data_IF_758881711687
#
_entry.id   IF_758881711687
#
_cell.length_a   1.000
_cell.length_b   1.000
_cell.length_c   1.000
_cell.angle_alpha   90.00
_cell.angle_beta   90.00
_cell.angle_gamma   90.00
#
_symmetry.space_group_name_H-M   'P 1'
#
loop_
_entity.id
_entity.type
_entity.pdbx_description
1 polymer ?
#
# COMPACT_ATOMS: atom_id res chain seq x y z
N UNK A 1 38.52 -19.55 -13.87
CA UNK A 1 37.28 -19.19 -14.18
C UNK A 1 37.07 -17.96 -13.55
N UNK A 2 36.69 -17.48 -14.40
CA UNK A 2 36.41 -15.66 -13.47
C UNK A 2 34.49 -16.21 -13.55
N UNK A 3 34.06 -15.77 -12.14
CA UNK A 3 32.63 -16.41 -11.76
C UNK A 3 32.01 -15.09 -12.87
N UNK A 4 30.92 -15.52 -13.42
CA UNK A 4 30.45 -14.08 -14.23
C UNK A 4 29.79 -13.71 -13.43
N UNK A 5 30.22 -12.41 -12.57
CA UNK A 5 28.93 -11.56 -11.63
C UNK A 5 28.03 -11.35 -12.32
N UNK A 6 27.17 -12.01 -11.31
CA UNK A 6 25.63 -12.12 -12.15
C UNK A 6 25.06 -10.54 -12.04
N UNK A 7 24.74 -9.49 -12.78
CA UNK A 7 24.31 -8.19 -12.27
C UNK A 7 22.64 -8.26 -11.66
N UNK A 8 22.82 -7.55 -10.50
CA UNK A 8 21.38 -7.78 -9.69
C UNK A 8 20.71 -5.92 -9.89
N UNK A 9 19.61 -6.39 -10.85
CA UNK A 9 18.78 -5.51 -11.22
C UNK A 9 17.44 -5.07 -10.01
N UNK A 10 17.77 -3.52 -10.03
CA UNK A 10 16.48 -2.87 -9.36
C UNK A 10 15.63 -2.12 -10.19
N UNK A 11 14.81 -2.42 -10.07
CA UNK A 11 13.17 -2.14 -10.89
C UNK A 11 12.59 -0.86 -10.08
N UNK A 12 12.47 0.23 -11.01
CA UNK A 12 11.32 1.27 -10.49
C UNK A 12 10.01 1.19 -11.03
N UNK A 13 9.02 1.00 -10.43
CA UNK A 13 7.74 0.36 -11.15
C UNK A 13 6.49 2.12 -10.15
N UNK A 14 6.07 2.80 -11.72
CA UNK A 14 5.95 3.78 -11.16
C UNK A 14 4.40 4.06 -12.00
N UNK A 15 3.62 4.89 -11.82
CA UNK A 15 2.92 5.71 -12.53
C UNK A 15 3.28 6.82 -13.56
N UNK A 16 2.39 8.38 -13.25
CA UNK A 16 2.07 9.42 -14.05
C UNK A 16 3.58 10.12 -13.17
N UNK A 17 4.06 9.76 -12.22
CA UNK A 17 5.14 10.57 -11.57
C UNK A 17 6.26 10.47 -12.41
N UNK A 18 6.74 11.40 -12.77
CA UNK A 18 8.54 11.94 -13.49
C UNK A 18 9.55 12.49 -12.97
N UNK A 19 9.64 12.70 -11.72
CA UNK A 19 10.88 13.68 -11.20
C UNK A 19 11.44 12.72 -10.28
N UNK A 20 11.01 12.25 -9.03
CA UNK A 20 11.46 10.21 -8.67
C UNK A 20 12.22 9.96 -9.04
N UNK A 21 11.06 8.65 -9.92
CA UNK A 21 12.05 7.74 -10.31
C UNK A 21 12.91 7.95 -11.78
N UNK A 22 12.82 8.36 -12.48
CA UNK A 22 14.16 8.93 -12.88
C UNK A 22 15.48 9.27 -12.31
N UNK A 23 15.64 9.73 -11.21
CA UNK A 23 16.26 10.57 -10.70
C UNK A 23 16.86 9.74 -9.47
N UNK A 24 16.16 8.52 -9.16
CA UNK A 24 16.82 7.64 -8.39
C UNK A 24 17.20 6.36 -8.99
N UNK A 25 17.16 6.08 -10.36
CA UNK A 25 17.26 5.66 -11.24
C UNK A 25 18.46 5.99 -11.84
N UNK A 26 18.87 7.20 -12.17
CA UNK A 26 20.62 8.08 -12.39
C UNK A 26 20.84 7.81 -11.08
N UNK A 27 20.83 8.37 -9.77
CA UNK A 27 21.62 8.14 -8.46
C UNK A 27 22.06 6.90 -8.51
N UNK A 28 21.32 6.14 -8.58
CA UNK A 28 21.76 4.32 -8.29
C UNK A 28 23.05 3.88 -9.11
N UNK A 29 22.84 4.21 -10.52
CA UNK A 29 23.79 3.98 -11.14
C UNK A 29 24.72 4.75 -11.17
N UNK A 30 24.45 6.22 -10.88
CA UNK A 30 26.31 7.00 -10.55
C UNK A 30 26.72 6.59 -9.13
N UNK A 31 26.03 5.72 -8.84
CA UNK A 31 27.04 5.16 -7.04
C UNK A 31 27.88 4.27 -7.99
N UNK A 32 27.78 3.27 -9.15
CA UNK A 32 28.79 2.57 -9.51
C UNK A 32 29.27 1.43 -8.99
N UNK A 33 28.17 0.81 -8.32
CA UNK A 33 28.04 -0.07 -7.12
C UNK A 33 28.87 -1.46 -7.97
N UNK A 34 29.86 -1.82 -8.21
CA UNK A 34 30.22 -3.24 -8.97
C UNK A 34 29.09 -4.33 -9.25
N UNK A 35 28.63 -4.65 -10.16
CA UNK A 35 26.91 -5.52 -10.55
C UNK A 35 25.70 -5.73 -10.27
N UNK A 36 25.85 -3.94 -9.93
CA UNK A 36 24.37 -3.41 -9.73
C UNK A 36 24.29 -2.60 -10.61
N UNK A 37 22.63 -2.45 -10.96
CA UNK A 37 21.94 -1.74 -12.07
C UNK A 37 20.65 -1.18 -11.53
N UNK A 38 20.17 0.03 -11.96
CA UNK A 38 18.71 0.14 -11.96
C UNK A 38 18.23 0.79 -13.12
N UNK A 39 16.79 0.46 -13.52
CA UNK A 39 16.20 0.49 -14.51
C UNK A 39 14.29 0.57 -14.34
N UNK A 40 13.72 1.61 -15.38
CA UNK A 40 12.88 1.43 -15.17
C UNK A 40 11.92 -0.19 -15.33
N UNK A 41 10.78 -0.66 -14.39
CA UNK A 41 10.41 -2.02 -14.93
C UNK A 41 9.25 -1.65 -16.20
N UNK A 42 9.21 -2.66 -16.86
CA UNK A 42 8.99 -2.88 -18.06
C UNK A 42 8.08 -4.49 -18.23
N UNK A 43 6.52 -4.52 -18.13
CA UNK A 43 5.67 -5.62 -17.94
C UNK A 43 5.28 -5.76 -19.75
N UNK A 44 5.32 -6.91 -19.72
CA UNK A 44 4.44 -7.46 -20.90
C UNK A 44 2.98 -8.61 -20.14
N UNK A 45 2.86 -9.66 -20.60
CA UNK A 45 2.02 -10.68 -19.98
C UNK A 45 2.87 -11.45 -19.25
N UNK A 46 2.73 -11.41 -17.67
CA UNK A 46 2.86 -11.61 -16.57
C UNK A 46 2.50 -13.55 -16.57
N UNK A 47 3.11 -14.22 -16.64
CA UNK A 47 2.91 -15.91 -16.30
C UNK A 47 3.42 -15.96 -14.67
N UNK A 48 1.99 -16.83 -13.69
CA UNK A 48 2.18 -17.17 -12.61
C UNK A 48 3.48 -18.00 -11.77
N UNK A 49 4.25 -17.66 -11.10
CA UNK A 49 5.36 -18.27 -10.52
C UNK A 49 6.49 -17.83 -11.54
N UNK A 50 6.58 -17.33 -12.66
CA UNK A 50 8.21 -16.74 -13.29
C UNK A 50 8.69 -15.61 -12.16
N UNK A 51 10.22 -15.91 -12.23
CA UNK A 51 10.39 -14.54 -11.53
C UNK A 51 10.93 -13.76 -12.11
N UNK A 52 10.51 -12.27 -11.79
CA UNK A 52 10.60 -11.22 -11.96
C UNK A 52 11.70 -10.60 -12.97
N UNK A 53 13.03 -11.01 -12.93
CA UNK A 53 14.27 -10.63 -12.90
C UNK A 53 14.98 -9.35 -12.48
N UNK A 54 14.12 -9.14 -11.13
CA UNK A 54 14.44 -7.90 -10.41
C UNK A 54 14.78 -8.62 -9.12
N UNK A 55 15.96 -8.15 -8.74
CA UNK A 55 16.66 -8.35 -7.03
C UNK A 55 15.88 -7.87 -5.73
N UNK A 56 15.47 -6.32 -6.13
CA UNK A 56 14.96 -5.29 -5.81
C UNK A 56 13.90 -4.74 -6.38
N UNK A 57 12.61 -4.53 -6.41
CA UNK A 57 11.78 -3.63 -6.69
C UNK A 57 11.26 -2.03 -6.22
N UNK A 58 10.83 -1.27 -6.51
CA UNK A 58 10.45 0.07 -5.97
C UNK A 58 9.24 0.07 -6.20
N UNK A 59 8.19 -0.16 -5.65
CA UNK A 59 6.58 0.25 -5.72
C UNK A 59 6.30 1.46 -5.82
N UNK A 60 6.01 2.23 -6.48
CA UNK A 60 5.34 3.81 -6.42
C UNK A 60 4.66 3.77 -6.72
N UNK A 61 3.33 2.78 -7.31
CA UNK A 61 2.19 2.61 -8.24
C UNK A 61 0.97 1.51 -7.78
N UNK A 62 1.52 0.50 -6.70
CA UNK A 62 0.62 -0.76 -6.97
C UNK A 62 -0.98 -0.28 -6.32
N UNK A 63 -0.83 0.81 -5.77
CA UNK A 63 -2.07 1.16 -4.99
C UNK A 63 -3.29 1.38 -5.76
N UNK A 64 -2.78 2.17 -7.10
CA UNK A 64 -3.59 2.59 -7.69
C UNK A 64 -4.03 1.27 -8.81
N UNK A 65 -2.97 0.81 -9.20
CA UNK A 65 -3.09 -0.36 -10.16
C UNK A 65 -3.27 -1.99 -9.75
N UNK A 66 -4.57 -2.38 -9.67
CA UNK A 66 -4.45 -3.81 -9.29
C UNK A 66 -3.50 -5.06 -9.94
N UNK A 67 -3.13 -4.46 -11.03
CA UNK A 67 -2.46 -5.87 -12.13
C UNK A 67 -1.10 -5.46 -11.53
N UNK A 68 -0.40 -4.22 -11.19
CA UNK A 68 0.81 -3.90 -10.70
C UNK A 68 0.88 -4.60 -9.43
N UNK A 69 0.08 -4.29 -8.44
CA UNK A 69 -0.01 -5.06 -7.62
C UNK A 69 0.46 -6.68 -7.52
N UNK A 70 -0.68 -7.26 -8.06
CA UNK A 70 -0.35 -8.88 -8.77
C UNK A 70 1.03 -9.24 -9.41
N UNK A 71 1.47 -8.79 -9.70
CA UNK A 71 2.48 -8.63 -10.50
C UNK A 71 3.54 -8.39 -9.21
N UNK A 72 3.77 -7.59 -8.51
CA UNK A 72 4.60 -7.26 -7.36
C UNK A 72 4.32 -8.44 -6.64
N UNK A 73 3.35 -8.93 -5.96
CA UNK A 73 3.32 -10.07 -5.22
C UNK A 73 3.82 -11.31 -5.94
N UNK A 74 3.32 -11.68 -6.94
CA UNK A 74 4.20 -12.31 -7.57
C UNK A 74 5.88 -12.89 -7.51
N UNK A 75 6.36 -11.63 -7.68
CA UNK A 75 7.47 -11.35 -7.78
C UNK A 75 8.43 -11.39 -6.98
N UNK A 76 7.86 -11.06 -5.75
CA UNK A 76 7.72 -11.54 -3.95
C UNK A 76 8.09 -12.81 -3.80
N UNK A 77 6.55 -13.40 -4.25
CA UNK A 77 6.34 -14.65 -4.11
C UNK A 77 7.54 -15.82 -4.74
N UNK A 78 8.40 -15.52 -5.82
CA UNK A 78 9.32 -16.07 -6.43
C UNK A 78 10.75 -15.32 -6.37
N UNK A 79 11.04 -14.46 -4.68
CA UNK A 79 12.12 -14.27 -4.15
C UNK A 79 12.30 -12.68 -4.31
N UNK A 80 12.12 -12.23 -5.19
CA UNK A 80 12.37 -10.51 -5.35
C UNK A 80 12.13 -9.65 -4.45
N UNK A 81 12.84 -8.91 -3.83
CA UNK A 81 12.35 -7.76 -2.37
C UNK A 81 11.50 -6.79 -3.13
N UNK A 82 10.29 -6.72 -2.47
CA UNK A 82 9.66 -5.33 -2.96
C UNK A 82 9.33 -4.35 -2.12
N UNK A 83 9.90 -3.16 -2.27
CA UNK A 83 9.71 -1.84 -1.33
C UNK A 83 8.62 -1.09 -2.05
N UNK A 84 7.52 -0.21 -1.41
CA UNK A 84 6.83 -1.26 0.07
C UNK A 84 6.17 -2.41 -0.42
N UNK A 85 6.22 -3.39 0.57
CA UNK A 85 5.58 -4.60 1.10
C UNK A 85 4.32 -4.68 0.06
N UNK A 86 3.95 -5.35 -1.08
CA UNK A 86 3.10 -5.18 -1.90
C UNK A 86 1.77 -6.08 -1.22
N UNK A 87 1.89 -6.52 0.27
CA UNK A 87 0.90 -7.23 1.15
C UNK A 87 0.02 -5.82 2.11
N UNK A 88 1.20 -4.87 2.18
CA UNK A 88 0.69 -3.63 3.09
C UNK A 88 -0.53 -2.95 2.50
N UNK A 89 -0.79 -3.31 1.68
CA UNK A 89 -2.19 -2.07 0.84
C UNK A 89 -3.29 -2.69 1.06
N UNK A 90 -3.34 -4.05 1.89
CA UNK A 90 -4.67 -4.54 2.81
C UNK A 90 -4.50 -3.77 4.29
N UNK A 91 -3.40 -3.40 4.47
CA UNK A 91 -3.13 -2.59 5.88
C UNK A 91 -3.66 -1.24 6.22
N UNK A 92 -3.56 -0.68 5.16
CA UNK A 92 -4.14 1.00 4.38
C UNK A 92 -5.74 1.30 5.46
N UNK A 93 -6.17 0.76 6.95
CA UNK A 93 -6.82 0.66 7.98
C UNK A 93 -6.49 1.65 8.46
N UNK A 94 -7.36 3.02 8.27
CA UNK A 94 -6.40 4.16 9.18
C UNK A 94 -7.21 3.96 10.59
N UNK A 95 -8.29 3.21 10.93
CA UNK A 95 -9.06 3.12 12.21
C UNK A 95 -8.32 2.06 12.78
N UNK A 96 -7.47 0.85 12.33
CA UNK A 96 -6.81 -0.24 13.03
C UNK A 96 -5.02 0.91 13.16
N UNK A 97 -4.54 1.73 12.30
CA UNK A 97 -3.59 2.62 12.55
C UNK A 97 -3.62 3.49 13.92
N UNK A 98 -5.03 3.96 13.95
CA UNK A 98 -5.02 4.90 14.51
C UNK A 98 -5.24 3.50 16.63
N UNK A 99 -5.41 2.93 16.21
CA UNK A 99 -6.03 2.13 17.34
C UNK A 99 -4.63 1.91 17.67
N UNK A 100 -3.69 1.14 16.99
CA UNK A 100 -2.38 0.36 17.32
C UNK A 100 -1.50 2.02 17.91
N UNK A 101 -1.32 2.60 17.25
CA UNK A 101 -0.73 4.43 17.73
C UNK A 101 -1.07 4.61 18.93
N UNK A 102 -2.27 4.75 19.36
CA UNK A 102 -2.93 5.02 20.72
C UNK A 102 -2.43 3.60 21.69
N UNK A 103 -2.19 2.45 21.22
CA UNK A 103 -1.76 1.44 21.98
C UNK A 103 -0.40 1.16 22.47
N UNK A 104 0.53 1.70 21.34
CA UNK A 104 2.12 2.24 21.25
C UNK A 104 2.54 3.24 21.92
N UNK A 105 1.36 4.37 22.71
CA UNK A 105 1.28 5.71 23.37
C UNK A 105 2.02 6.68 22.58
N UNK A 106 1.51 6.43 21.26
CA UNK A 106 2.04 7.77 19.95
C UNK A 106 0.26 8.56 19.86
N UNK A 107 0.59 9.95 20.97
CA UNK A 107 -0.28 10.72 20.43
C UNK A 107 -1.02 10.92 19.24
N UNK A 108 -2.81 10.70 19.41
CA UNK A 108 -3.52 11.10 18.05
C UNK A 108 -4.58 11.02 18.63
N UNK A 109 -5.57 11.38 17.83
CA UNK A 109 -6.67 12.13 18.37
C UNK A 109 -7.53 11.10 18.64
N UNK A 110 -8.70 11.48 19.54
CA UNK A 110 -9.68 10.82 19.27
C UNK A 110 -10.77 10.32 18.07
N UNK A 111 -10.94 9.01 18.02
CA UNK A 111 -11.22 8.48 16.67
C UNK A 111 -12.29 7.67 17.03
N UNK A 112 -13.23 7.74 16.52
CA UNK A 112 -14.51 5.93 16.10
C UNK A 112 -14.60 5.96 14.46
N UNK A 113 -14.94 4.73 14.88
CA UNK A 113 -15.43 4.28 13.13
C UNK A 113 -17.05 4.16 13.30
N UNK A 114 -17.36 4.50 12.32
CA UNK A 114 -18.91 4.64 12.02
C UNK A 114 -19.56 4.22 10.94
N UNK A 115 -20.66 3.49 10.91
CA UNK A 115 -20.88 2.49 9.57
C UNK A 115 -21.18 3.52 8.51
N UNK A 116 -21.50 3.43 6.99
CA UNK A 116 -21.90 3.96 5.96
C UNK A 116 -23.21 3.82 6.25
N UNK A 117 -23.80 5.51 6.04
CA UNK A 117 -25.46 5.70 5.40
C UNK A 117 -26.58 4.76 4.36
N UNK A 118 -25.53 3.74 3.71
CA UNK A 118 -26.10 2.99 2.81
C UNK A 118 -25.65 1.27 3.19
N UNK A 119 -26.48 0.62 2.80
CA UNK A 119 -25.92 -1.13 3.00
C UNK A 119 -24.99 -0.86 2.24
N UNK A 120 -23.52 -2.03 2.34
CA UNK A 120 -22.84 -2.50 0.97
C UNK A 120 -23.48 -3.18 0.27
N UNK A 121 -23.01 -3.59 -1.30
CA UNK A 121 -23.40 -4.29 -2.19
C UNK A 121 -23.77 -5.84 -1.81
N UNK A 122 -25.01 -6.22 -2.20
CA UNK A 122 -25.22 -7.61 -1.58
C UNK A 122 -26.02 -8.42 0.00
N UNK A 123 -26.31 -7.07 0.81
CA UNK A 123 -26.35 -6.69 2.13
C UNK A 123 -27.88 -6.48 2.39
N UNK A 124 -28.11 -7.01 3.26
CA UNK A 124 -29.92 -6.23 3.55
C UNK A 124 -29.32 -5.68 5.45
N UNK A 125 -30.66 -5.09 5.51
CA UNK A 125 -30.68 -4.54 7.49
C UNK A 125 -30.64 -5.88 8.01
N UNK A 126 -30.94 -7.11 7.65
CA UNK A 126 -30.56 -8.47 8.22
C UNK A 126 -29.54 -8.95 8.56
N UNK A 127 -28.30 -8.00 7.65
CA UNK A 127 -26.85 -8.13 7.61
C UNK A 127 -26.39 -7.44 8.81
N UNK A 128 -27.16 -6.58 9.18
CA UNK A 128 -26.57 -5.27 10.50
C UNK A 128 -27.15 -5.69 11.34
N UNK A 129 -27.38 -6.76 11.82
CA UNK A 129 -28.58 -7.07 12.85
C UNK A 129 -27.40 -6.77 14.23
N UNK A 130 -26.01 -6.98 13.96
CA UNK A 130 -25.07 -6.56 15.06
C UNK A 130 -24.57 -5.24 14.97
N UNK A 131 -25.16 -4.13 14.40
CA UNK A 131 -25.16 -2.75 14.69
C UNK A 131 -26.12 -2.24 15.41
N UNK A 132 -26.33 -1.45 16.72
CA UNK A 132 -26.83 -0.88 18.06
C UNK A 132 -27.09 0.11 17.24
N UNK A 133 -28.68 0.21 16.99
CA UNK A 133 -29.38 1.42 16.18
C UNK A 133 -30.23 1.85 16.50
N UNK A 134 -30.67 3.72 16.98
CA UNK A 134 -29.69 4.13 16.07
C UNK A 134 -28.62 4.47 17.42
N UNK A 135 -27.23 4.85 16.64
CA UNK A 135 -26.21 5.07 17.43
C UNK A 135 -26.70 6.61 18.80
N UNK A 136 -25.62 6.17 19.52
CA UNK A 136 -25.40 6.92 20.61
C UNK A 136 -24.75 8.02 19.96
N UNK A 137 -25.28 9.13 19.43
CA UNK A 137 -24.77 10.31 18.78
C UNK A 137 -23.76 10.89 20.05
N UNK A 138 -24.60 11.58 21.02
CA UNK A 138 -24.14 12.22 22.33
C UNK A 138 -22.51 11.82 22.92
N UNK A 139 -22.76 10.23 23.07
CA UNK A 139 -21.68 9.86 23.50
C UNK A 139 -20.71 9.66 22.65
N UNK A 140 -20.58 9.73 21.55
CA UNK A 140 -19.83 9.65 20.20
C UNK A 140 -19.36 10.92 20.31
N UNK A 141 -20.24 12.46 19.95
CA UNK A 141 -19.50 13.33 20.12
C UNK A 141 -19.03 13.81 21.15
N UNK A 142 -19.67 13.85 22.20
CA UNK A 142 -18.27 14.33 23.69
C UNK A 142 -17.15 13.51 23.47
N UNK A 143 -16.92 12.41 22.91
CA UNK A 143 -15.78 11.24 23.43
C UNK A 143 -14.68 12.43 21.72
N UNK A 144 -14.92 12.58 20.74
CA UNK A 144 -14.61 12.62 19.77
C UNK A 144 -14.41 13.99 19.38
N UNK A 145 -15.28 14.92 20.28
CA UNK A 145 -15.45 16.26 20.33
C UNK A 145 -15.44 17.14 18.60
N UNK A 146 -15.52 18.88 18.94
CA UNK A 146 -15.63 19.24 18.04
C UNK A 146 -14.85 20.84 17.39
N UNK A 147 -14.01 20.67 16.64
CA UNK A 147 -14.73 20.86 14.79
C UNK A 147 -13.84 19.07 14.96
N UNK A 148 -14.56 18.30 14.06
CA UNK A 148 -14.28 16.92 13.34
C UNK A 148 -14.40 17.00 11.95
N UNK A 149 -13.60 15.96 11.72
CA UNK A 149 -13.40 15.32 10.42
C UNK A 149 -13.77 13.97 10.09
N UNK A 150 -14.54 13.82 9.11
CA UNK A 150 -14.97 12.46 9.02
C UNK A 150 -14.29 12.33 7.26
N UNK A 151 -13.79 11.01 7.29
CA UNK A 151 -13.38 10.51 6.20
C UNK A 151 -13.39 9.10 5.88
N UNK A 152 -13.14 8.50 4.67
CA UNK A 152 -12.89 7.16 4.39
C UNK A 152 -11.93 6.16 5.27
N UNK A 153 -12.08 4.85 5.87
CA UNK A 153 -11.40 4.34 6.88
C UNK A 153 -10.70 3.71 6.06
N UNK A 154 -10.82 3.48 4.76
CA UNK A 154 -9.85 3.15 3.75
C UNK A 154 -9.08 3.32 2.64
N UNK A 155 -8.13 3.21 2.17
CA UNK A 155 -7.65 3.86 0.63
C UNK A 155 -6.89 5.49 1.15
N UNK A 156 -6.43 5.73 0.04
CA UNK A 156 -5.38 6.86 0.07
C UNK A 156 -5.70 7.81 -1.40
N UNK A 157 -4.82 9.02 -1.35
CA UNK A 157 -4.90 9.78 -2.46
C UNK A 157 -6.18 10.62 -2.18
N UNK A 158 -7.00 10.67 -1.20
CA UNK A 158 -8.26 11.56 -1.10
C UNK A 158 -9.58 11.03 -2.14
N UNK A 159 -9.14 9.55 -2.79
CA UNK A 159 -10.81 9.41 -3.14
C UNK A 159 -12.20 8.24 -2.36
#
# INVERSE_FOLDING_TARGET
MESSVTTKKIGIIFGMENTFPPALVEKINNMNVDGVTAEFVKLGGVKMADPSGYRVIVDRISQDIPFYRAFLKNAALTGTIVINNPFWWTADDKFFNYALASKLGVAIPPTVLLPHNQHPPDTTDRSMRNLIYPLNWDEIFSYVGFPAVLKPYSGGGWK
#
